data_IF_285056792878
#
_entry.id   IF_285056792878
#
_cell.length_a   1.000
_cell.length_b   1.000
_cell.length_c   1.000
_cell.angle_alpha   90.00
_cell.angle_beta   90.00
_cell.angle_gamma   90.00
#
_symmetry.space_group_name_H-M   'P 1'
#
loop_
_entity.id
_entity.type
_entity.pdbx_description
1 polymer ?
#
# COMPACT_ATOMS: atom_id res chain seq x y z
N UNK A 1 7.98 60.22 7.34
CA UNK A 1 8.52 58.81 6.82
C UNK A 1 9.78 59.39 7.26
N UNK A 2 10.41 58.15 7.48
CA UNK A 2 11.29 57.50 7.83
C UNK A 2 11.88 56.05 7.16
N UNK A 3 12.59 55.85 6.65
CA UNK A 3 12.98 54.98 5.64
C UNK A 3 13.69 53.68 6.49
N UNK A 4 12.55 52.65 6.38
CA UNK A 4 13.28 51.35 6.85
C UNK A 4 14.57 50.78 5.81
N UNK A 5 15.81 51.74 5.51
CA UNK A 5 17.00 50.80 5.45
C UNK A 5 17.44 49.76 6.57
N UNK A 6 17.12 48.47 6.36
CA UNK A 6 17.89 47.54 6.86
C UNK A 6 18.94 46.94 5.76
N UNK A 7 20.06 47.43 5.81
CA UNK A 7 21.09 47.10 4.58
C UNK A 7 22.07 46.87 5.82
N UNK A 8 22.40 45.24 5.80
CA UNK A 8 23.19 44.39 6.50
C UNK A 8 23.23 42.63 6.67
N UNK A 9 21.71 42.16 6.41
CA UNK A 9 21.49 41.00 5.96
C UNK A 9 22.49 40.16 4.83
N UNK A 10 23.02 40.52 4.63
CA UNK A 10 23.70 39.47 3.49
C UNK A 10 23.26 37.82 3.89
N UNK A 11 22.17 37.58 3.21
CA UNK A 11 21.10 36.03 2.99
C UNK A 11 22.54 35.11 2.43
N UNK A 12 23.67 34.98 3.29
CA UNK A 12 23.92 33.76 2.56
C UNK A 12 23.24 32.58 2.00
N UNK A 13 22.90 32.37 0.12
CA UNK A 13 22.56 31.68 -0.12
C UNK A 13 23.26 30.73 -0.24
N UNK A 14 22.74 29.54 0.78
CA UNK A 14 23.04 27.78 0.99
C UNK A 14 23.13 27.32 0.25
N UNK A 15 24.29 27.06 -0.94
CA UNK A 15 24.09 26.07 -1.79
C UNK A 15 23.76 24.86 -1.05
N UNK A 16 22.38 24.12 -1.25
CA UNK A 16 22.08 23.18 -0.95
C UNK A 16 22.27 22.00 -1.42
N UNK A 17 23.46 21.98 -2.62
CA UNK A 17 23.82 21.19 -2.93
C UNK A 17 25.32 20.79 -2.48
N UNK A 18 25.62 21.26 -1.56
CA UNK A 18 26.78 21.04 -0.36
C UNK A 18 26.62 20.01 0.67
N UNK A 19 25.13 19.46 0.79
CA UNK A 19 24.63 19.09 2.06
C UNK A 19 25.44 17.28 1.15
N UNK A 20 25.89 16.66 2.40
CA UNK A 20 26.63 14.95 1.93
C UNK A 20 25.20 14.05 1.37
N UNK A 21 25.55 13.58 0.25
CA UNK A 21 24.84 12.56 -0.19
C UNK A 21 24.18 11.22 0.87
N UNK A 22 24.92 11.27 1.62
CA UNK A 22 24.34 10.44 2.93
C UNK A 22 23.66 10.84 3.62
N UNK A 23 23.74 12.11 4.15
CA UNK A 23 22.54 12.94 4.54
C UNK A 23 21.57 13.22 4.05
N UNK A 24 21.11 13.51 3.07
CA UNK A 24 20.10 13.58 2.02
C UNK A 24 19.65 12.19 1.99
N UNK A 25 20.32 11.31 1.96
CA UNK A 25 19.54 9.85 1.80
C UNK A 25 19.05 9.49 3.03
N UNK A 26 19.38 9.40 4.12
CA UNK A 26 19.34 9.07 5.61
C UNK A 26 17.98 10.50 6.01
N UNK A 27 18.20 11.82 5.58
CA UNK A 27 16.94 12.37 6.18
C UNK A 27 15.64 11.50 5.06
N UNK A 28 15.48 11.79 3.63
CA UNK A 28 14.54 11.25 3.38
C UNK A 28 14.26 9.61 3.95
N UNK A 29 14.88 8.79 4.53
CA UNK A 29 14.69 7.51 4.73
C UNK A 29 14.05 8.04 6.64
N UNK A 30 14.15 8.77 7.07
CA UNK A 30 13.42 9.09 8.80
C UNK A 30 12.11 9.95 8.14
N UNK A 31 12.17 10.92 7.24
CA UNK A 31 10.88 11.45 6.54
C UNK A 31 9.91 10.50 6.49
N UNK A 32 10.22 9.58 5.54
CA UNK A 32 9.49 8.25 4.95
C UNK A 32 9.38 7.57 5.65
N UNK A 33 9.88 7.09 6.72
CA UNK A 33 9.94 6.24 7.70
C UNK A 33 8.37 6.95 8.95
N UNK A 34 7.86 7.94 9.00
CA UNK A 34 6.97 8.59 9.77
C UNK A 34 7.64 8.75 11.04
N UNK A 35 8.98 9.04 11.58
CA UNK A 35 9.85 8.84 12.75
C UNK A 35 9.95 10.72 12.55
N UNK A 36 10.00 11.21 11.31
CA UNK A 36 10.63 12.71 11.65
C UNK A 36 9.59 13.59 10.86
N UNK A 37 8.70 14.13 11.01
CA UNK A 37 7.93 15.52 10.01
C UNK A 37 8.62 16.30 9.19
N UNK A 38 8.40 16.89 8.15
CA UNK A 38 8.89 17.39 7.19
C UNK A 38 9.29 18.79 8.18
N UNK A 39 7.75 19.68 8.85
CA UNK A 39 8.15 20.63 9.34
C UNK A 39 9.29 20.58 10.80
N UNK A 40 9.94 19.31 11.21
CA UNK A 40 10.30 19.28 12.51
C UNK A 40 12.02 18.70 11.54
N UNK A 41 11.97 18.45 10.37
CA UNK A 41 13.29 18.41 10.01
C UNK A 41 13.96 19.61 9.38
N UNK A 42 12.71 20.70 8.97
CA UNK A 42 13.20 21.91 8.91
C UNK A 42 13.70 22.49 9.83
N UNK A 43 12.72 22.66 11.02
CA UNK A 43 13.51 23.40 12.48
C UNK A 43 14.65 22.80 12.99
N UNK A 44 14.92 21.38 13.15
CA UNK A 44 16.36 20.91 13.69
C UNK A 44 17.55 20.82 12.24
N UNK A 45 17.13 20.94 11.18
CA UNK A 45 18.08 21.29 10.34
C UNK A 45 18.11 22.50 9.74
N UNK A 46 17.51 23.18 9.94
CA UNK A 46 17.46 24.59 9.68
C UNK A 46 17.44 24.71 7.90
N UNK A 47 16.37 23.78 7.47
CA UNK A 47 16.20 24.52 6.01
C UNK A 47 15.11 25.32 5.79
N UNK A 48 15.28 25.67 3.96
CA UNK A 48 14.84 27.18 4.04
C UNK A 48 13.64 26.82 4.28
N UNK A 49 13.04 28.41 5.34
CA UNK A 49 11.66 28.30 5.66
C UNK A 49 10.60 28.05 4.55
N UNK A 50 10.71 28.72 3.20
CA UNK A 50 9.77 28.67 1.70
C UNK A 50 9.90 27.79 0.95
N UNK A 51 11.11 27.04 0.81
CA UNK A 51 11.22 26.31 -0.25
C UNK A 51 11.75 24.64 0.29
N UNK A 52 11.83 24.19 1.77
CA UNK A 52 12.17 23.05 2.47
C UNK A 52 11.33 22.11 1.99
N UNK A 53 10.08 22.35 1.58
CA UNK A 53 8.99 21.42 0.84
C UNK A 53 9.48 20.60 -0.62
N UNK A 54 10.15 21.69 -1.51
CA UNK A 54 10.17 21.49 -2.45
C UNK A 54 11.83 20.98 -2.87
N UNK A 55 12.37 21.08 -1.65
CA UNK A 55 13.55 20.58 -2.12
C UNK A 55 13.90 19.00 -0.98
N UNK A 56 13.00 18.90 0.00
CA UNK A 56 12.60 17.33 0.39
C UNK A 56 11.98 16.52 -0.69
N UNK A 57 11.05 17.04 -1.57
CA UNK A 57 10.65 16.61 -2.42
C UNK A 57 11.55 16.11 -3.87
N UNK A 58 12.26 17.46 -3.82
CA UNK A 58 13.40 16.90 -4.93
C UNK A 58 14.20 15.90 -4.41
N UNK A 59 14.78 15.54 -3.04
CA UNK A 59 15.49 14.59 -2.29
C UNK A 59 15.17 13.06 -2.72
N UNK A 60 13.45 13.17 -2.09
CA UNK A 60 12.84 12.08 -2.38
C UNK A 60 12.80 11.42 -3.91
N UNK A 61 12.32 12.08 -4.74
CA UNK A 61 12.23 11.93 -6.36
C UNK A 61 13.97 11.10 -6.24
N UNK A 62 14.71 11.84 -5.62
CA UNK A 62 16.37 11.67 -6.19
C UNK A 62 16.67 9.91 -5.36
N UNK A 63 16.37 10.00 -4.14
CA UNK A 63 16.81 9.34 -3.20
C UNK A 63 15.98 8.16 -2.57
N UNK A 64 14.51 7.96 -2.18
CA UNK A 64 13.02 7.29 -2.13
C UNK A 64 13.61 6.18 -3.25
N UNK A 65 14.11 5.31 -2.41
CA UNK A 65 13.94 3.51 -3.15
C UNK A 65 12.80 3.23 -3.66
N UNK A 66 12.21 3.13 -5.02
CA UNK A 66 11.20 3.44 -5.26
C UNK A 66 10.15 2.06 -4.44
N UNK A 67 10.57 1.30 -3.42
CA UNK A 67 10.01 0.09 -2.83
C UNK A 67 9.55 1.18 -1.54
N UNK A 68 10.24 2.33 -0.83
CA UNK A 68 9.37 2.63 0.01
C UNK A 68 8.22 3.75 0.10
N UNK A 69 8.27 4.24 -1.33
CA UNK A 69 7.46 5.31 -2.18
C UNK A 69 5.90 4.26 -1.98
N UNK A 70 5.52 2.86 -2.97
CA UNK A 70 4.79 2.32 -2.91
C UNK A 70 4.78 1.86 -1.31
N UNK A 71 5.06 1.52 0.01
CA UNK A 71 4.46 1.27 0.67
C UNK A 71 3.99 2.59 1.55
N UNK A 72 4.46 3.81 1.40
CA UNK A 72 3.57 5.49 1.81
C UNK A 72 2.38 5.29 0.99
N UNK A 73 1.89 4.89 -0.23
CA UNK A 73 0.45 5.26 -0.68
C UNK A 73 -0.25 3.80 0.28
N UNK A 74 -0.52 3.50 0.85
CA UNK A 74 -1.62 2.95 1.82
C UNK A 74 -2.44 4.11 2.70
N UNK A 75 -3.23 4.93 2.33
CA UNK A 75 -3.96 5.89 2.76
C UNK A 75 -4.85 5.24 3.67
N UNK A 76 -4.96 5.58 4.92
CA UNK A 76 -6.47 4.94 6.09
C UNK A 76 -6.99 4.20 5.15
N UNK A 77 -7.67 4.86 4.11
CA UNK A 77 -8.99 4.38 3.64
C UNK A 77 -8.58 2.85 2.51
N UNK A 78 -7.36 2.73 1.62
CA UNK A 78 -7.10 1.76 1.14
C UNK A 78 -6.64 0.87 2.70
N UNK A 79 -6.51 0.41 3.64
CA UNK A 79 -5.58 -0.23 4.64
C UNK A 79 -7.56 -0.61 5.49
N UNK A 80 -8.75 0.32 5.36
CA UNK A 80 -10.17 0.04 5.62
C UNK A 80 -10.62 -1.09 4.72
N UNK A 81 -10.54 -0.66 3.08
CA UNK A 81 -10.23 -1.87 2.25
C UNK A 81 -9.66 -3.07 2.16
N UNK A 82 -8.70 -3.21 2.97
CA UNK A 82 -7.95 -4.34 2.57
C UNK A 82 -8.81 -5.50 3.83
N UNK A 83 -9.38 -4.81 4.93
CA UNK A 83 -10.17 -5.78 5.97
C UNK A 83 -10.97 -5.89 5.21
N UNK A 84 -11.84 -4.76 4.31
CA UNK A 84 -13.06 -5.16 3.85
C UNK A 84 -13.02 -6.49 2.95
N UNK A 85 -12.11 -6.90 1.96
CA UNK A 85 -12.00 -7.76 0.93
C UNK A 85 -11.63 -8.68 1.76
N UNK A 86 -10.48 -8.81 2.51
CA UNK A 86 -10.62 -10.22 3.43
C UNK A 86 -11.36 -10.67 4.24
N UNK A 87 -12.91 -9.64 4.29
CA UNK A 87 -13.74 -10.46 4.60
C UNK A 87 -14.71 -10.90 3.97
N UNK A 88 -14.28 -10.21 2.78
CA UNK A 88 -15.45 -10.95 1.54
C UNK A 88 -14.06 -11.72 1.30
N UNK A 89 -13.11 -12.37 0.94
CA UNK A 89 -12.63 -13.61 0.86
C UNK A 89 -12.64 -14.70 1.06
N UNK A 90 -13.23 -14.84 2.89
CA UNK A 90 -13.75 -15.71 4.02
C UNK A 90 -14.93 -16.01 3.68
N UNK A 91 -15.78 -15.36 3.06
CA UNK A 91 -17.41 -15.22 2.70
C UNK A 91 -17.10 -16.22 1.80
N UNK A 92 -16.33 -15.65 1.24
CA UNK A 92 -16.60 -16.32 -0.36
C UNK A 92 -16.30 -17.75 -0.34
N UNK A 93 -15.26 -18.08 0.25
CA UNK A 93 -14.37 -19.41 0.86
C UNK A 93 -15.59 -19.95 1.63
N UNK A 94 -16.06 -20.20 2.30
CA UNK A 94 -16.89 -20.64 3.03
C UNK A 94 -18.18 -20.92 2.07
N UNK A 95 -18.66 -19.73 1.38
CA UNK A 95 -19.35 -20.31 0.48
C UNK A 95 -19.14 -21.02 -0.63
N UNK A 96 -17.81 -21.59 -0.60
CA UNK A 96 -17.56 -22.18 -1.93
C UNK A 96 -17.53 -23.93 -1.27
N UNK A 97 -16.64 -23.73 -0.30
CA UNK A 97 -16.92 -24.90 1.02
C UNK A 97 -18.25 -25.83 1.22
N UNK A 98 -18.88 -25.08 1.40
CA UNK A 98 -20.88 -25.28 1.51
C UNK A 98 -21.08 -25.97 0.52
N UNK A 99 -20.63 -25.01 -1.06
CA UNK A 99 -21.17 -25.74 -2.15
C UNK A 99 -20.54 -26.87 -2.81
N UNK A 100 -19.25 -27.49 -2.43
CA UNK A 100 -18.68 -28.52 -2.94
C UNK A 100 -18.78 -29.06 -1.91
N UNK A 101 -19.53 -29.27 -0.54
CA UNK A 101 -19.69 -30.33 0.28
C UNK A 101 -21.48 -30.68 -0.05
N UNK A 102 -22.02 -29.60 -0.46
CA UNK A 102 -23.76 -30.28 -1.17
C UNK A 102 -23.22 -30.79 -2.38
N UNK A 103 -22.38 -30.80 -3.32
CA UNK A 103 -22.07 -31.71 -4.41
C UNK A 103 -22.04 -32.66 -3.87
N UNK A 104 -20.49 -33.04 -2.76
CA UNK A 104 -20.45 -34.27 -2.59
C UNK A 104 -21.30 -34.76 -1.87
N UNK A 105 -22.57 -34.40 -1.21
CA UNK A 105 -23.53 -35.23 -0.70
C UNK A 105 -24.54 -35.40 -1.70
N UNK A 106 -25.03 -34.93 -2.77
CA UNK A 106 -26.03 -35.30 -3.74
C UNK A 106 -25.20 -35.92 -4.74
N UNK A 107 -24.05 -36.59 -4.74
CA UNK A 107 -23.10 -37.96 -5.61
C UNK A 107 -23.44 -38.87 -4.58
N UNK A 108 -22.90 -38.36 -3.42
CA UNK A 108 -22.82 -39.53 -2.28
C UNK A 108 -24.74 -40.46 -2.21
N UNK A 109 -25.21 -39.25 -2.37
CA UNK A 109 -26.48 -39.80 -2.03
C UNK A 109 -26.82 -40.81 -3.92
N UNK A 110 -26.42 -40.50 -4.83
CA UNK A 110 -27.10 -40.79 -6.06
C UNK A 110 -26.37 -42.05 -6.11
N UNK A 111 -24.87 -42.66 -5.48
CA UNK A 111 -24.24 -43.72 -5.61
C UNK A 111 -24.91 -44.37 -4.36
N UNK A 112 -25.69 -44.25 -3.25
CA UNK A 112 -26.69 -45.32 -2.60
C UNK A 112 -27.49 -45.68 -3.41
N UNK A 113 -28.36 -44.78 -3.97
CA UNK A 113 -29.58 -44.82 -4.82
C UNK A 113 -29.48 -45.79 -6.12
N UNK A 114 -28.12 -45.91 -6.74
CA UNK A 114 -28.15 -46.43 -7.74
C UNK A 114 -27.70 -47.82 -7.40
N UNK A 115 -26.35 -47.93 -6.17
CA UNK A 115 -26.09 -49.27 -5.61
C UNK A 115 -27.54 -50.57 -5.33
N UNK A 116 -27.58 -49.40 -3.70
CA UNK A 116 -29.32 -50.01 -3.11
C UNK A 116 -30.25 -50.32 -3.76
N UNK A 117 -31.00 -49.56 -4.39
CA UNK A 117 -32.04 -49.13 -5.15
C UNK A 117 -32.46 -49.71 -6.51
N UNK A 118 -31.00 -49.40 -7.09
CA UNK A 118 -30.95 -50.02 -8.72
C UNK A 118 -31.80 -49.15 -9.08
N UNK A 119 -31.66 -47.29 -8.87
CA UNK A 119 -32.32 -46.62 -9.63
C UNK A 119 -31.43 -45.80 -10.12
N UNK A 120 -31.47 -46.13 -11.79
CA UNK A 120 -30.90 -45.43 -12.95
C UNK A 120 -30.98 -43.42 -12.65
N UNK A 121 -30.02 -43.52 -11.80
CA UNK A 121 -30.46 -41.35 -11.64
C UNK A 121 -29.54 -41.14 -12.77
N UNK A 122 -28.14 -41.25 -12.70
CA UNK A 122 -27.53 -40.76 -13.66
C UNK A 122 -27.72 -40.79 -15.27
N UNK A 123 -27.16 -39.52 -15.92
CA UNK A 123 -27.36 -40.15 -17.57
C UNK A 123 -26.45 -40.50 -18.02
N UNK A 124 -26.25 -41.82 -18.43
CA UNK A 124 -25.56 -42.66 -19.36
C UNK A 124 -24.87 -41.66 -20.71
N UNK A 125 -23.36 -41.19 -20.48
CA UNK A 125 -23.23 -40.41 -21.66
C UNK A 125 -23.37 -41.08 -23.33
N UNK A 126 -23.78 -39.95 -23.80
CA UNK A 126 -24.02 -40.76 -25.12
C UNK A 126 -22.91 -41.49 -25.86
N UNK A 127 -23.09 -42.21 -27.22
CA UNK A 127 -22.38 -43.21 -27.93
C UNK A 127 -21.62 -42.64 -28.54
N UNK A 128 -20.43 -43.33 -28.09
CA UNK A 128 -18.89 -42.81 -28.50
C UNK A 128 -18.92 -42.49 -30.36
N UNK A 129 -19.24 -40.99 -31.18
CA UNK A 129 -18.67 -41.24 -32.16
C UNK A 129 -17.77 -41.62 -32.62
#
# INVERSE_FOLDING_TARGET
MLTDYMDGFQEKKINYNDYEVSFRRWLVSEIDSERMSMQEARDRFSLPKWDYKMLIRRWQNRYSDTIHLSLRAMSAKERTDIKALEKRIRELEKQLERAQMKNIALDTMIDIAENDYKLEIRKKSGPKQ
#
